data_IF_862298437566
#
_entry.id   IF_862298437566
#
_cell.length_a   1.000
_cell.length_b   1.000
_cell.length_c   1.000
_cell.angle_alpha   90.00
_cell.angle_beta   90.00
_cell.angle_gamma   90.00
#
_symmetry.space_group_name_H-M   'P 1'
#
loop_
_entity.id
_entity.type
_entity.pdbx_description
1 polymer ?
#
# COMPACT_ATOMS: atom_id res chain seq x y z
N UNK A 1 11.34 42.01 -46.30
CA UNK A 1 11.30 40.76 -46.64
C UNK A 1 9.98 40.00 -46.70
N UNK A 2 9.90 38.88 -48.23
CA UNK A 2 8.45 38.62 -48.50
C UNK A 2 7.87 37.31 -47.99
N UNK A 3 6.56 37.53 -47.64
CA UNK A 3 6.00 36.30 -46.86
C UNK A 3 5.60 35.59 -47.87
N UNK A 4 5.71 34.05 -47.27
CA UNK A 4 5.60 33.00 -48.22
C UNK A 4 4.20 32.18 -47.67
N UNK A 5 2.76 32.11 -48.24
CA UNK A 5 1.73 31.80 -48.00
C UNK A 5 1.68 30.45 -49.22
N UNK A 6 2.00 29.35 -48.26
CA UNK A 6 1.95 28.06 -48.72
C UNK A 6 0.42 27.25 -48.52
N UNK A 7 -0.11 27.19 -49.90
CA UNK A 7 -1.58 26.85 -50.13
C UNK A 7 -1.59 25.13 -50.24
N UNK A 8 -2.07 24.67 -49.55
CA UNK A 8 -2.13 23.11 -49.56
C UNK A 8 -3.30 22.59 -50.55
N UNK A 9 -3.65 22.06 -51.34
CA UNK A 9 -4.49 21.85 -52.51
C UNK A 9 -5.48 21.09 -51.68
N UNK A 10 -6.67 20.61 -51.47
CA UNK A 10 -7.78 19.90 -51.25
C UNK A 10 -7.77 18.88 -52.32
N UNK A 11 -7.29 17.53 -52.18
CA UNK A 11 -8.16 16.67 -53.43
C UNK A 11 -9.34 16.02 -53.06
N UNK A 12 -10.18 16.02 -54.15
CA UNK A 12 -11.47 15.43 -54.54
C UNK A 12 -12.24 13.91 -53.35
N UNK A 13 -12.72 13.74 -53.12
CA UNK A 13 -13.04 12.20 -52.58
C UNK A 13 -13.68 11.34 -54.09
N UNK A 14 -13.18 10.38 -54.07
CA UNK A 14 -13.92 9.28 -55.25
C UNK A 14 -14.84 8.21 -54.53
N UNK A 15 -16.00 8.43 -55.22
CA UNK A 15 -16.48 7.52 -54.44
C UNK A 15 -17.14 6.22 -55.13
N UNK A 16 -16.24 5.03 -54.58
CA UNK A 16 -16.01 3.78 -55.61
C UNK A 16 -17.36 2.68 -54.62
N UNK A 17 -17.97 2.09 -55.15
CA UNK A 17 -19.05 1.32 -54.70
C UNK A 17 -18.90 -0.09 -53.78
N UNK A 18 -19.22 -0.38 -52.29
CA UNK A 18 -19.15 -1.35 -51.52
C UNK A 18 -19.42 -2.27 -51.85
N UNK A 19 -18.61 -3.17 -51.76
CA UNK A 19 -18.75 -4.61 -51.54
C UNK A 19 -19.13 -5.48 -50.54
N UNK A 20 -19.93 -6.29 -50.04
CA UNK A 20 -19.85 -6.93 -48.59
C UNK A 20 -19.10 -7.92 -48.27
N UNK A 21 -18.59 -7.20 -47.07
CA UNK A 21 -17.52 -7.75 -46.08
C UNK A 21 -18.04 -8.63 -45.71
N UNK A 22 -17.74 -9.41 -46.00
CA UNK A 22 -17.55 -11.01 -45.05
C UNK A 22 -17.38 -10.80 -44.05
N UNK A 23 -17.95 -10.67 -42.56
CA UNK A 23 -17.52 -10.50 -41.12
C UNK A 23 -16.46 -11.99 -41.20
N UNK A 24 -15.29 -11.40 -40.99
CA UNK A 24 -14.36 -12.63 -40.29
C UNK A 24 -14.47 -12.61 -38.84
N UNK A 25 -15.15 -13.70 -38.43
CA UNK A 25 -15.32 -13.74 -36.85
C UNK A 25 -14.07 -13.61 -35.78
N UNK A 26 -14.68 -12.55 -34.81
CA UNK A 26 -13.79 -11.55 -33.78
C UNK A 26 -12.89 -12.70 -32.88
N UNK A 27 -11.53 -12.48 -33.32
CA UNK A 27 -10.65 -13.55 -32.56
C UNK A 27 -10.93 -13.63 -31.24
N UNK A 28 -11.57 -15.02 -30.04
CA UNK A 28 -12.07 -14.62 -29.17
C UNK A 28 -10.79 -14.51 -27.90
N UNK A 29 -11.41 -13.85 -27.31
CA UNK A 29 -9.85 -13.21 -26.33
C UNK A 29 -9.15 -14.27 -25.22
N UNK A 30 -8.21 -14.41 -26.13
CA UNK A 30 -6.96 -15.08 -25.28
C UNK A 30 -6.46 -15.32 -24.20
N UNK A 31 -6.95 -15.76 -23.07
CA UNK A 31 -7.01 -16.43 -21.92
C UNK A 31 -5.79 -15.87 -21.28
N UNK A 32 -5.44 -14.93 -21.03
CA UNK A 32 -4.60 -14.08 -19.96
C UNK A 32 -4.24 -15.17 -18.74
N UNK A 33 -3.22 -15.65 -19.37
CA UNK A 33 -2.60 -17.01 -18.18
C UNK A 33 -2.86 -16.19 -16.96
N UNK A 34 -2.79 -17.43 -15.95
CA UNK A 34 -3.03 -16.82 -14.35
C UNK A 34 -1.40 -16.02 -13.82
N UNK A 35 -0.70 -16.55 -14.95
CA UNK A 35 0.42 -16.10 -14.28
C UNK A 35 1.07 -14.72 -14.76
N UNK A 36 0.53 -14.30 -15.95
CA UNK A 36 0.57 -12.67 -16.54
C UNK A 36 -0.31 -12.19 -15.50
N UNK A 37 -1.29 -12.63 -14.63
CA UNK A 37 -1.80 -11.88 -13.93
C UNK A 37 -1.00 -11.51 -12.41
N UNK A 38 -0.97 -12.45 -12.03
CA UNK A 38 -0.11 -12.81 -11.21
C UNK A 38 1.29 -11.73 -10.99
N UNK A 39 2.05 -11.90 -12.41
CA UNK A 39 2.97 -10.58 -12.58
C UNK A 39 2.85 -9.38 -12.22
N UNK A 40 1.43 -9.17 -12.53
CA UNK A 40 1.30 -7.47 -12.54
C UNK A 40 0.68 -7.13 -10.93
N UNK A 41 1.12 -8.36 -10.12
CA UNK A 41 0.85 -7.57 -8.80
C UNK A 41 2.32 -7.48 -7.98
N UNK A 42 1.80 -6.32 -7.57
CA UNK A 42 2.89 -5.22 -6.82
C UNK A 42 2.52 -6.04 -5.30
N UNK A 43 3.82 -5.91 -4.66
CA UNK A 43 4.00 -6.34 -3.33
C UNK A 43 2.65 -5.74 -2.56
N UNK A 44 2.30 -4.79 -3.00
CA UNK A 44 1.10 -3.76 -2.03
C UNK A 44 -0.25 -4.47 -1.97
N UNK A 45 -0.28 -5.12 -3.50
CA UNK A 45 -1.81 -5.32 -3.69
C UNK A 45 -1.66 -6.97 -3.11
N UNK A 46 -0.53 -7.62 -2.92
CA UNK A 46 -0.41 -8.68 -2.29
C UNK A 46 -0.65 -9.03 -0.67
N UNK A 47 -0.43 -7.77 0.21
CA UNK A 47 -0.05 -7.41 0.85
C UNK A 47 -1.65 -6.76 1.50
N UNK A 48 -2.44 -6.11 0.69
CA UNK A 48 -3.83 -5.54 0.86
C UNK A 48 -4.60 -6.94 1.10
N UNK A 49 -4.42 -8.38 0.10
CA UNK A 49 -5.17 -9.20 0.23
C UNK A 49 -5.06 -9.98 1.60
N UNK A 50 -3.43 -9.83 1.62
CA UNK A 50 -3.28 -10.47 3.27
C UNK A 50 -4.08 -10.26 4.43
N UNK A 51 -3.72 -8.30 4.18
CA UNK A 51 -4.42 -7.42 5.56
C UNK A 51 -5.63 -8.12 5.22
N UNK A 52 -6.57 -7.72 4.48
CA UNK A 52 -8.25 -7.99 4.32
C UNK A 52 -8.57 -9.57 4.95
N UNK A 53 -7.54 -10.66 4.04
CA UNK A 53 -7.67 -11.90 4.71
C UNK A 53 -7.89 -11.91 6.42
N UNK A 54 -6.96 -11.52 6.49
CA UNK A 54 -6.37 -11.31 8.41
C UNK A 54 -7.29 -10.54 9.30
N UNK A 55 -7.61 -9.55 8.72
CA UNK A 55 -8.62 -8.84 9.11
C UNK A 55 -10.24 -9.84 9.32
N UNK A 56 -10.68 -10.16 8.70
CA UNK A 56 -11.81 -11.40 8.28
C UNK A 56 -11.06 -12.45 8.85
N UNK A 57 -10.45 -13.04 8.76
CA UNK A 57 -10.52 -14.35 9.94
C UNK A 57 -10.01 -13.61 11.98
N UNK A 58 -9.44 -12.78 11.75
CA UNK A 58 -9.48 -12.23 13.40
C UNK A 58 -10.55 -11.74 13.66
N UNK A 59 -11.67 -11.21 12.68
CA UNK A 59 -13.04 -10.97 13.60
C UNK A 59 -13.74 -12.35 13.67
N UNK A 60 -14.30 -12.72 12.15
CA UNK A 60 -15.00 -13.77 12.70
C UNK A 60 -14.67 -15.18 13.58
N UNK A 61 -13.59 -15.35 13.23
CA UNK A 61 -13.04 -16.49 13.85
C UNK A 61 -12.62 -15.92 15.03
N UNK A 62 -11.75 -15.26 15.43
CA UNK A 62 -11.49 -14.83 16.31
C UNK A 62 -12.12 -14.05 17.92
N UNK A 63 -13.25 -13.01 17.05
CA UNK A 63 -14.26 -12.45 18.06
C UNK A 63 -15.58 -13.42 18.19
N UNK A 64 -16.00 -13.31 17.18
CA UNK A 64 -17.57 -13.46 16.69
C UNK A 64 -17.96 -15.03 16.85
N UNK A 65 -17.32 -16.09 16.42
CA UNK A 65 -17.74 -17.15 16.80
C UNK A 65 -17.14 -17.77 17.82
N UNK A 66 -18.24 -18.65 18.12
CA UNK A 66 -18.51 -19.35 19.96
C UNK A 66 -17.30 -20.21 19.73
N UNK A 67 -15.82 -19.96 20.67
CA UNK A 67 -15.26 -20.95 20.87
C UNK A 67 -14.74 -21.78 22.49
N UNK A 68 -15.17 -23.20 22.13
CA UNK A 68 -14.78 -23.89 23.48
C UNK A 68 -13.43 -23.79 23.86
N UNK A 69 -13.59 -23.16 25.44
CA UNK A 69 -12.15 -23.21 26.06
C UNK A 69 -11.99 -24.19 27.27
N UNK A 70 -13.00 -25.18 26.56
CA UNK A 70 -13.11 -26.16 27.97
C UNK A 70 -13.68 -25.70 29.26
N UNK A 71 -13.65 -26.94 30.10
CA UNK A 71 -14.83 -26.11 31.49
C UNK A 71 -14.57 -24.94 32.36
N UNK A 72 -12.73 -25.11 32.50
CA UNK A 72 -12.26 -23.58 33.17
C UNK A 72 -12.35 -22.57 32.47
N UNK A 73 -11.94 -22.45 31.42
CA UNK A 73 -11.78 -21.86 30.18
C UNK A 73 -13.53 -20.86 30.50
N UNK A 74 -14.24 -21.78 30.11
CA UNK A 74 -15.12 -21.39 30.30
C UNK A 74 -16.36 -21.11 30.99
N UNK A 75 -15.91 -21.10 32.28
CA UNK A 75 -15.80 -20.40 33.79
C UNK A 75 -15.71 -19.16 33.80
N UNK A 76 -13.94 -18.86 33.16
CA UNK A 76 -13.17 -17.41 33.08
C UNK A 76 -14.00 -16.35 32.00
N UNK A 77 -14.26 -17.47 30.78
CA UNK A 77 -15.12 -16.21 30.25
C UNK A 77 -16.49 -15.85 30.65
N UNK A 78 -17.02 -16.28 31.21
CA UNK A 78 -18.30 -16.38 31.62
C UNK A 78 -18.36 -15.18 33.14
N UNK A 79 -17.21 -15.26 33.90
CA UNK A 79 -17.16 -14.58 34.78
C UNK A 79 -16.57 -12.93 33.80
N UNK A 80 -16.13 -13.00 32.92
CA UNK A 80 -15.45 -11.76 32.03
C UNK A 80 -16.35 -11.06 31.50
N UNK A 81 -17.80 -12.18 31.27
CA UNK A 81 -19.44 -11.33 30.85
C UNK A 81 -19.99 -10.68 32.15
N UNK A 82 -19.81 -10.64 33.48
CA UNK A 82 -20.11 -10.13 34.65
C UNK A 82 -19.62 -9.37 35.78
N UNK A 83 -18.35 -9.54 35.31
CA UNK A 83 -17.31 -8.79 36.41
C UNK A 83 -16.78 -7.36 35.48
N UNK A 84 -17.81 -5.94 35.87
CA UNK A 84 -17.53 -5.14 35.61
C UNK A 84 -16.87 -3.96 36.26
N UNK A 85 -16.02 -2.98 35.67
CA UNK A 85 -14.79 -2.07 36.25
C UNK A 85 -15.64 -0.65 35.36
N UNK A 86 -15.04 0.65 36.32
CA UNK A 86 -14.82 1.71 35.48
C UNK A 86 -13.91 1.86 34.42
N UNK A 87 -14.11 1.92 33.61
CA UNK A 87 -12.98 2.38 32.26
C UNK A 87 -13.09 3.64 31.64
N UNK A 88 -12.54 4.47 31.96
CA UNK A 88 -12.37 6.00 31.61
C UNK A 88 -13.94 6.76 32.09
N UNK A 89 -14.68 6.55 32.94
CA UNK A 89 -15.51 6.91 33.33
C UNK A 89 -17.02 6.08 32.65
N UNK A 90 -16.60 4.98 32.15
CA UNK A 90 -17.79 4.34 31.59
C UNK A 90 -17.83 2.77 32.61
N UNK A 91 -18.84 2.65 32.47
CA UNK A 91 -19.27 1.31 33.28
C UNK A 91 -18.81 -0.12 32.43
N UNK A 92 -17.90 -0.83 31.92
CA UNK A 92 -17.89 -2.28 31.12
C UNK A 92 -17.43 -3.49 31.61
N UNK A 93 -17.98 -4.16 30.78
CA UNK A 93 -17.67 -5.82 31.45
C UNK A 93 -16.27 -6.03 30.83
N UNK A 94 -15.64 -6.80 31.90
CA UNK A 94 -13.92 -7.44 31.29
C UNK A 94 -14.47 -7.90 29.69
N UNK A 95 -15.40 -8.48 29.22
CA UNK A 95 -15.42 -9.11 28.16
C UNK A 95 -16.01 -7.75 27.00
N UNK A 96 -16.63 -7.21 27.73
CA UNK A 96 -16.77 -5.53 26.64
C UNK A 96 -15.21 -5.49 26.12
N UNK A 97 -14.50 -5.01 26.91
CA UNK A 97 -13.50 -4.34 26.79
C UNK A 97 -12.54 -5.19 25.98
N UNK A 98 -12.33 -6.34 26.16
CA UNK A 98 -11.44 -7.02 25.22
C UNK A 98 -12.31 -6.83 23.92
N UNK A 99 -13.34 -7.47 23.57
CA UNK A 99 -14.28 -7.03 22.60
C UNK A 99 -14.08 -5.74 21.55
N UNK A 100 -14.06 -4.79 22.55
CA UNK A 100 -13.72 -3.54 21.53
C UNK A 100 -12.70 -3.11 21.49
N UNK A 101 -11.24 -3.97 22.20
CA UNK A 101 -9.80 -4.19 21.58
C UNK A 101 -9.81 -4.68 20.79
N UNK A 102 -10.68 -5.90 20.41
CA UNK A 102 -10.25 -7.08 19.27
C UNK A 102 -10.94 -6.12 17.63
N UNK A 103 -12.43 -5.73 18.22
CA UNK A 103 -12.68 -4.75 17.26
C UNK A 103 -11.83 -3.34 16.83
N UNK A 104 -11.12 -2.75 17.71
CA UNK A 104 -9.88 -1.83 17.39
C UNK A 104 -8.91 -2.28 16.41
N UNK A 105 -8.26 -3.36 16.62
CA UNK A 105 -7.66 -4.60 16.13
C UNK A 105 -7.70 -4.59 14.48
N UNK A 106 -9.00 -5.19 14.46
CA UNK A 106 -9.90 -5.37 13.36
C UNK A 106 -10.13 -3.79 11.75
N UNK A 107 -10.31 -3.06 12.67
CA UNK A 107 -10.04 -1.60 12.39
C UNK A 107 -8.68 -1.11 11.86
N UNK A 108 -8.10 -1.17 12.38
CA UNK A 108 -6.31 -1.24 12.34
C UNK A 108 -5.91 -2.45 10.74
N UNK A 109 -6.75 -3.09 10.62
CA UNK A 109 -5.91 -3.95 9.88
C UNK A 109 -6.70 -3.93 8.53
N UNK A 110 -8.07 -3.70 8.68
CA UNK A 110 -8.61 -2.86 7.49
C UNK A 110 -8.14 -1.18 7.49
N UNK A 111 -7.86 -0.52 8.19
CA UNK A 111 -7.37 0.73 7.48
C UNK A 111 -6.17 0.13 6.94
N UNK A 112 -4.83 -0.54 7.01
CA UNK A 112 -3.75 -1.11 7.03
C UNK A 112 -4.21 -1.74 5.62
N UNK A 113 -4.86 -2.49 5.18
CA UNK A 113 -5.22 -3.20 4.16
C UNK A 113 -5.93 -1.81 2.63
N UNK A 114 -6.30 -0.67 3.37
CA UNK A 114 -6.51 0.17 2.61
C UNK A 114 -5.72 0.97 2.06
N UNK A 115 -4.75 1.41 2.59
CA UNK A 115 -3.78 2.13 2.66
C UNK A 115 -2.75 1.64 1.79
N UNK A 116 -2.30 -0.02 2.07
CA UNK A 116 -1.52 -0.69 1.04
C UNK A 116 -2.71 -0.93 -0.33
N UNK A 117 -3.72 -0.66 -0.41
CA UNK A 117 -4.61 -0.81 -1.95
C UNK A 117 -4.23 0.86 -2.27
N UNK A 118 -4.62 1.31 -1.84
CA UNK A 118 -3.70 3.50 -2.80
C UNK A 118 -2.84 2.98 -2.88
N UNK A 119 -1.70 3.09 -1.82
CA UNK A 119 0.14 2.43 -2.09
C UNK A 119 -0.05 1.77 -3.64
N UNK A 120 -1.33 1.00 -3.99
CA UNK A 120 -0.89 -0.12 -5.19
C UNK A 120 -1.06 0.44 -6.04
N UNK A 121 -2.21 1.39 -6.12
CA UNK A 121 -2.75 2.22 -7.67
C UNK A 121 -1.00 3.20 -8.15
N UNK A 122 -0.75 3.59 -6.35
CA UNK A 122 0.39 4.89 -7.02
C UNK A 122 1.74 3.75 -8.32
N UNK A 123 2.14 5.30 -8.98
CA UNK A 123 3.14 4.53 -9.56
C UNK A 123 4.55 4.49 -8.71
N UNK A 124 5.38 3.45 -8.61
CA UNK A 124 6.53 2.95 -7.62
C UNK A 124 7.17 4.60 -8.08
N UNK A 125 7.51 5.55 -8.57
CA UNK A 125 8.47 6.36 -9.30
C UNK A 125 8.45 8.07 -8.14
N UNK A 126 7.15 8.01 -7.60
CA UNK A 126 7.36 8.92 -6.30
C UNK A 126 7.70 8.50 -5.16
N UNK A 127 7.51 7.50 -4.51
CA UNK A 127 7.96 7.46 -3.07
C UNK A 127 9.42 7.04 -2.60
N UNK A 128 10.65 7.71 -3.24
CA UNK A 128 11.80 7.35 -2.84
C UNK A 128 12.43 8.70 -1.62
N UNK A 129 11.54 9.44 -1.67
CA UNK A 129 12.14 10.70 -0.98
C UNK A 129 11.44 11.00 0.76
N UNK A 130 11.21 9.90 1.35
CA UNK A 130 10.53 9.93 2.54
C UNK A 130 11.15 10.62 3.61
N UNK A 131 12.65 10.28 3.57
CA UNK A 131 13.37 11.09 4.47
C UNK A 131 15.04 12.08 4.34
N UNK A 132 14.43 12.67 3.09
CA UNK A 132 15.52 13.46 2.53
C UNK A 132 15.45 14.78 1.93
N UNK A 133 14.32 15.60 2.65
CA UNK A 133 14.15 17.18 2.61
C UNK A 133 15.46 17.67 3.09
N UNK A 134 16.05 18.10 1.72
CA UNK A 134 17.16 19.33 1.77
C UNK A 134 16.33 20.38 2.13
N UNK A 135 16.64 21.87 2.81
CA UNK A 135 15.84 22.98 2.17
C UNK A 135 15.29 23.25 1.16
N UNK A 136 15.87 22.99 -0.01
CA UNK A 136 15.62 23.37 -1.34
C UNK A 136 14.37 22.82 -1.48
N UNK A 137 14.29 21.43 -1.10
CA UNK A 137 12.64 20.63 -1.14
C UNK A 137 11.57 21.37 -0.61
N UNK A 138 12.35 21.90 0.47
CA UNK A 138 10.87 22.77 1.68
C UNK A 138 10.61 24.37 0.59
N UNK A 139 11.66 24.90 0.00
CA UNK A 139 11.28 26.09 -0.94
C UNK A 139 10.68 25.71 -2.18
N UNK A 140 10.94 24.37 -2.45
CA UNK A 140 9.97 23.91 -3.63
C UNK A 140 8.14 23.74 -3.48
N UNK A 141 8.13 23.12 -2.33
CA UNK A 141 6.93 22.78 -1.55
C UNK A 141 6.04 24.60 -1.85
N UNK A 142 6.55 25.20 -0.97
CA UNK A 142 6.18 26.64 -0.56
C UNK A 142 6.24 27.59 -1.78
N UNK A 143 6.88 27.13 -3.08
CA UNK A 143 6.90 28.01 -4.48
C UNK A 143 5.34 26.80 -4.85
N UNK A 144 4.83 25.84 -4.66
CA UNK A 144 3.54 25.28 -5.16
C UNK A 144 3.87 24.35 -5.77
N UNK A 145 5.09 23.19 -5.77
CA UNK A 145 5.09 21.91 -6.37
C UNK A 145 4.09 21.09 -5.91
N UNK A 146 2.64 20.62 -6.33
CA UNK A 146 1.91 19.69 -6.05
C UNK A 146 2.71 18.67 -6.21
N UNK A 147 3.04 18.12 -7.03
CA UNK A 147 3.73 16.56 -7.30
C UNK A 147 5.02 16.37 -6.57
N UNK A 148 5.76 17.37 -5.97
CA UNK A 148 6.71 17.67 -4.82
C UNK A 148 6.12 16.76 -3.57
N UNK A 149 5.40 17.74 -2.62
CA UNK A 149 4.30 16.87 -2.06
C UNK A 149 3.88 16.12 -1.68
N UNK A 150 3.78 15.20 -3.16
CA UNK A 150 2.71 13.87 -3.00
C UNK A 150 3.14 12.74 -2.89
N UNK A 151 4.50 12.93 -3.87
CA UNK A 151 5.97 12.02 -3.18
C UNK A 151 5.95 11.86 -2.07
N UNK A 152 5.94 13.18 -1.23
CA UNK A 152 6.81 12.65 0.25
C UNK A 152 5.88 12.23 0.97
N UNK A 153 4.29 12.76 0.88
CA UNK A 153 3.48 11.86 1.43
C UNK A 153 3.30 10.93 1.43
N UNK A 154 3.31 10.14 0.15
CA UNK A 154 3.12 8.30 -0.36
C UNK A 154 4.68 7.80 0.70
N UNK A 155 5.74 8.28 0.31
CA UNK A 155 6.94 8.00 1.06
C UNK A 155 6.81 7.95 2.86
N UNK A 156 6.37 8.82 3.21
CA UNK A 156 5.62 8.80 4.70
C UNK A 156 4.68 8.09 5.39
N UNK A 157 3.47 8.03 3.92
CA UNK A 157 2.93 7.11 4.01
C UNK A 157 3.20 5.32 4.08
N UNK A 158 4.34 5.25 3.49
CA UNK A 158 4.67 3.55 3.33
C UNK A 158 5.58 3.48 4.95
N UNK A 159 6.45 4.27 5.47
CA UNK A 159 7.02 3.92 6.94
C UNK A 159 5.86 4.17 7.71
N UNK A 160 5.18 4.44 8.13
CA UNK A 160 4.17 4.86 8.70
C UNK A 160 3.42 3.31 8.92
N UNK A 161 2.97 2.92 7.50
CA UNK A 161 2.05 1.78 7.85
C UNK A 161 3.15 0.64 7.80
N UNK A 162 4.31 0.51 7.49
CA UNK A 162 5.58 -0.22 8.09
C UNK A 162 5.60 -0.41 9.34
N UNK A 163 5.81 0.36 9.81
CA UNK A 163 6.79 0.95 11.30
C UNK A 163 4.83 0.56 12.39
N UNK A 164 3.81 0.60 11.97
CA UNK A 164 2.91 0.57 12.49
C UNK A 164 2.28 -1.32 12.41
N UNK A 165 2.62 -1.83 11.43
CA UNK A 165 2.50 -3.52 11.23
C UNK A 165 3.54 -4.33 11.91
N UNK A 166 4.72 -3.83 12.29
CA UNK A 166 5.82 -4.01 12.97
C UNK A 166 5.60 -4.24 14.36
N UNK A 167 5.33 -2.63 14.35
CA UNK A 167 4.85 -2.61 16.39
C UNK A 167 3.92 -4.11 16.58
N UNK A 168 2.52 -4.24 15.55
CA UNK A 168 1.66 -5.59 15.76
C UNK A 168 2.35 -6.44 15.31
N UNK A 169 3.38 -6.97 14.65
CA UNK A 169 4.03 -7.98 14.77
C UNK A 169 5.12 -8.48 16.11
N UNK A 170 5.21 -7.58 16.62
CA UNK A 170 6.23 -7.40 18.42
C UNK A 170 4.84 -7.74 18.91
N UNK A 171 3.82 -7.27 18.74
CA UNK A 171 2.38 -7.68 20.01
C UNK A 171 1.72 -9.24 19.76
N UNK A 172 1.78 -9.84 18.68
CA UNK A 172 1.53 -11.12 18.21
C UNK A 172 2.80 -12.14 18.79
N UNK A 173 3.81 -11.45 18.38
CA UNK A 173 5.09 -12.61 19.62
C UNK A 173 5.10 -12.61 20.85
N UNK A 174 4.75 -11.24 21.39
CA UNK A 174 4.75 -11.54 22.92
C UNK A 174 3.15 -12.30 23.78
N UNK A 175 2.65 -11.55 23.03
CA UNK A 175 0.54 -11.84 23.51
C UNK A 175 0.11 -13.39 22.93
N UNK A 176 0.38 -13.73 21.71
CA UNK A 176 -0.64 -14.23 20.76
C UNK A 176 0.05 -15.03 20.55
N UNK A 177 -0.66 -16.22 19.92
CA UNK A 177 -0.33 -18.08 19.36
C UNK A 177 0.41 -17.75 18.02
N UNK A 178 0.80 -18.91 17.37
CA UNK A 178 1.81 -19.30 16.14
C UNK A 178 1.20 -18.69 15.35
N UNK A 179 -0.42 -19.09 14.47
CA UNK A 179 -0.63 -18.46 13.33
C UNK A 179 -0.72 -16.78 12.85
N UNK A 180 -1.22 -16.09 14.05
CA UNK A 180 -1.25 -14.36 13.88
C UNK A 180 0.40 -13.89 13.75
N UNK A 181 1.09 -14.68 14.38
CA UNK A 181 2.43 -14.29 14.47
C UNK A 181 3.39 -14.50 12.88
N UNK A 182 3.25 -15.69 12.10
CA UNK A 182 3.40 -15.98 10.89
C UNK A 182 2.72 -14.75 9.94
N UNK A 183 1.38 -15.03 9.64
CA UNK A 183 0.80 -14.11 8.81
C UNK A 183 1.10 -12.03 9.30
N UNK A 184 1.65 -11.70 10.28
CA UNK A 184 1.98 -11.05 10.66
C UNK A 184 3.79 -10.59 10.14
N UNK A 185 4.02 -11.47 10.17
CA UNK A 185 5.53 -11.42 10.05
C UNK A 185 5.73 -10.99 8.55
N UNK A 186 5.32 -12.20 7.38
CA UNK A 186 4.94 -11.78 6.23
C UNK A 186 4.37 -10.77 5.56
N UNK A 187 3.40 -10.15 6.28
CA UNK A 187 2.75 -8.82 6.32
C UNK A 187 4.31 -7.44 6.63
N UNK A 188 4.93 -7.79 7.21
CA UNK A 188 5.82 -6.65 7.75
C UNK A 188 6.86 -6.23 7.07
N UNK A 189 7.47 -8.09 6.36
CA UNK A 189 8.63 -8.09 5.37
C UNK A 189 8.42 -7.75 4.38
N UNK A 190 6.68 -8.23 3.85
CA UNK A 190 6.36 -7.45 2.26
C UNK A 190 6.62 -5.91 2.47
N UNK A 191 5.79 -4.95 3.65
CA UNK A 191 6.06 -4.06 3.53
C UNK A 191 7.92 -3.21 4.12
N UNK A 192 8.23 -3.73 4.76
CA UNK A 192 9.43 -3.37 4.79
C UNK A 192 10.11 -3.55 3.47
N UNK A 193 10.27 -4.62 2.75
CA UNK A 193 10.70 -4.94 1.56
C UNK A 193 10.80 -3.73 0.59
N UNK A 194 9.67 -3.01 0.61
CA UNK A 194 9.27 -2.02 -0.07
C UNK A 194 9.65 -0.84 0.93
N UNK A 195 10.07 -0.75 1.52
CA UNK A 195 10.73 0.35 2.10
C UNK A 195 12.19 0.43 2.33
N UNK A 196 12.46 -0.93 2.03
CA UNK A 196 14.23 -0.53 1.83
C UNK A 196 14.17 -0.54 0.14
N UNK A 197 13.73 -1.18 -0.61
CA UNK A 197 14.02 -0.76 -2.13
C UNK A 197 14.10 0.35 -2.36
N UNK A 198 13.07 1.63 -1.73
CA UNK A 198 13.04 3.05 -1.63
C UNK A 198 14.43 3.80 -0.93
N UNK A 199 14.80 3.36 0.37
CA UNK A 199 16.06 4.00 0.81
C UNK A 199 17.48 3.03 -0.28
N UNK A 200 17.61 2.19 -0.61
CA UNK A 200 18.80 1.61 -1.54
C UNK A 200 18.65 2.19 -3.11
N UNK A 201 17.46 2.66 -3.22
CA UNK A 201 17.41 3.48 -4.40
C UNK A 201 18.44 5.42 -4.46
N UNK A 202 17.72 5.67 -3.55
CA UNK A 202 18.47 6.81 -3.06
C UNK A 202 19.26 7.27 -2.65
N UNK A 203 20.12 5.91 -1.98
CA UNK A 203 21.62 6.03 -1.44
C UNK A 203 22.42 5.70 -3.03
N UNK A 204 21.87 4.87 -3.74
CA UNK A 204 22.74 4.86 -5.01
C UNK A 204 22.51 6.40 -5.93
N UNK A 205 21.53 7.20 -5.67
CA UNK A 205 21.35 8.16 -6.90
C UNK A 205 22.10 9.20 -5.92
N UNK A 206 22.41 9.36 -4.28
CA UNK A 206 22.98 10.50 -3.77
C UNK A 206 24.59 9.91 -4.06
N UNK A 207 25.13 8.64 -4.62
CA UNK A 207 26.69 8.78 -4.86
C UNK A 207 26.81 8.62 -6.58
N UNK A 208 25.47 8.85 -7.18
CA UNK A 208 25.63 9.15 -8.34
C UNK A 208 26.21 10.92 -8.82
N UNK A 209 25.18 11.53 -7.72
CA UNK A 209 24.96 13.04 -8.00
C UNK A 209 26.91 13.61 -7.42
N UNK A 210 26.70 13.09 -6.51
CA UNK A 210 28.09 13.42 -5.72
C UNK A 210 29.43 13.11 -6.75
N UNK A 211 29.49 12.46 -7.92
CA UNK A 211 30.35 12.12 -9.03
C UNK A 211 29.93 12.78 -10.02
N UNK A 212 29.27 13.23 -10.15
CA UNK A 212 28.76 14.35 -11.00
C UNK A 212 29.44 16.03 -10.48
N UNK A 213 28.96 16.25 -9.24
CA UNK A 213 29.21 17.49 -8.70
C UNK A 213 31.30 17.46 -9.12
N UNK A 214 31.82 16.45 -8.40
CA UNK A 214 33.19 16.18 -8.25
C UNK A 214 33.69 15.70 -9.78
N UNK A 215 33.00 15.71 -10.66
CA UNK A 215 33.96 15.45 -11.92
C UNK A 215 33.55 17.35 -13.16
N UNK A 216 32.61 18.26 -12.47
CA UNK A 216 32.61 19.39 -13.21
C UNK A 216 33.35 20.48 -12.33
N UNK A 217 33.39 20.81 -10.90
CA UNK A 217 34.42 20.98 -10.54
C UNK A 217 35.84 20.82 -10.71
N UNK A 218 36.78 20.29 -11.90
CA UNK A 218 37.69 18.95 -11.92
C UNK A 218 38.09 20.23 -13.09
N UNK A 219 37.17 21.16 -13.90
CA UNK A 219 37.38 21.29 -15.57
C UNK A 219 37.95 22.91 -15.77
N UNK A 220 38.04 23.04 -14.42
CA UNK A 220 38.04 25.11 -14.31
C UNK A 220 39.39 25.81 -14.22
N UNK A 221 40.27 24.69 -13.73
CA UNK A 221 41.89 25.14 -13.19
C UNK A 221 42.63 24.55 -14.31
#
# INVERSE_FOLDING_TARGET
MPVSTRRTVRSKPSTAPTAPNTASPSPAPSPSSLYSRLSEMNTYKITTLLLTFFAATHTVFGLILPNDFGVEGNDVFSAMQTVRFNFMGSRRTLHDFYMGFGLGVTVFLCMSATLSWILSVYPDTAGSAAWGLTKADAKEIEDGNAELGLARIVGMLKWVLFMSNLAHMVLCYVYLFIPPMVVSTVIAALLGWECFKDLTYWERKKAEMRRTEGAQGRGFD
#
